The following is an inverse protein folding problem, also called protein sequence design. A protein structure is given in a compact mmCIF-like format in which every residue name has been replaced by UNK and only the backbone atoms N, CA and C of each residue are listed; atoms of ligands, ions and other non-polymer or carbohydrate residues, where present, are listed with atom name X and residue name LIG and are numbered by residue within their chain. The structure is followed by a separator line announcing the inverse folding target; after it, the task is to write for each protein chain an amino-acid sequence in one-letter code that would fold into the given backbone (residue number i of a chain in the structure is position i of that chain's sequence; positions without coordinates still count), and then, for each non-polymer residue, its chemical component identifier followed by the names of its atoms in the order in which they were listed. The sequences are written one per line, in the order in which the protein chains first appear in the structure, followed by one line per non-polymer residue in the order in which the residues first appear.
data_IF_510460871417
#
_entry.id   IF_510460871417
#
_cell.length_a   1.000
_cell.length_b   1.000
_cell.length_c   1.000
_cell.angle_alpha   90.00
_cell.angle_beta   90.00
_cell.angle_gamma   90.00
#
_symmetry.space_group_name_H-M   'P 1'
#
loop_
_entity.id
_entity.type
_entity.pdbx_description
1 polymer ?
#
# COMPACT_ATOMS: atom_id res chain seq x y z
N UNK A 1 16.50 -1.32 7.20
CA UNK A 1 15.49 -1.78 6.38
C UNK A 1 14.04 -1.21 7.20
N UNK A 2 13.04 -0.42 6.63
CA UNK A 2 11.91 0.04 6.79
C UNK A 2 10.98 -0.71 7.22
N UNK A 3 10.15 -0.86 8.63
CA UNK A 3 8.71 -1.70 8.24
C UNK A 3 7.77 -0.60 9.07
N UNK A 4 6.58 -1.84 7.80
CA UNK A 4 5.50 -0.82 7.26
C UNK A 4 4.52 -1.37 7.42
N UNK A 5 3.25 -1.01 8.20
CA UNK A 5 1.86 -1.71 7.84
C UNK A 5 1.39 -1.24 6.95
N UNK A 6 0.67 -2.48 6.11
CA UNK A 6 -0.34 -1.64 4.68
C UNK A 6 -0.58 -0.48 4.94
N UNK A 7 -1.70 -0.10 6.35
CA UNK A 7 -2.00 1.01 6.54
C UNK A 7 -0.91 2.33 6.37
N UNK A 8 0.22 2.02 6.65
CA UNK A 8 1.47 2.80 6.06
C UNK A 8 1.78 3.09 4.81
N UNK A 9 1.66 1.44 4.33
CA UNK A 9 1.58 1.73 2.38
C UNK A 9 0.61 2.93 2.34
N UNK A 10 -0.61 2.94 2.01
CA UNK A 10 -1.20 4.23 1.95
C UNK A 10 -0.53 5.41 2.03
N UNK A 11 0.18 6.05 3.86
CA UNK A 11 0.51 7.13 3.57
C UNK A 11 1.76 7.35 2.70
N UNK A 12 2.08 6.45 2.24
CA UNK A 12 3.60 6.06 1.39
C UNK A 12 2.71 6.65 -0.01
N UNK A 13 2.06 6.35 -0.35
CA UNK A 13 1.31 6.59 -1.54
C UNK A 13 0.97 7.91 -1.94
N UNK A 14 0.33 8.54 -0.46
CA UNK A 14 -0.20 9.67 -0.21
C UNK A 14 0.54 10.57 0.14
N UNK A 15 1.91 10.68 0.50
CA UNK A 15 3.03 11.55 0.80
C UNK A 15 3.55 12.14 -0.55
N UNK A 16 3.36 11.61 -2.06
CA UNK A 16 3.28 11.74 -3.49
C UNK A 16 2.50 12.62 -3.86
N UNK A 17 1.33 12.63 -2.98
CA UNK A 17 -0.02 13.62 -3.45
C UNK A 17 -0.52 14.52 -2.91
N UNK A 18 -1.65 15.68 -3.45
CA UNK A 18 -1.81 16.75 -3.20
C UNK A 18 -2.98 16.15 -2.17
N UNK A 19 -4.26 15.79 -2.45
CA UNK A 19 -4.92 15.09 -1.79
C UNK A 19 -4.54 13.95 -0.75
N UNK A 20 -4.44 14.25 0.51
CA UNK A 20 -3.87 12.58 1.41
C UNK A 20 -4.93 12.57 2.18
N UNK A 21 -6.19 12.30 1.39
CA UNK A 21 -7.09 12.01 2.24
C UNK A 21 -7.17 10.10 2.46
N UNK A 22 -7.05 9.34 3.67
CA UNK A 22 -6.73 8.47 3.51
C UNK A 22 -8.48 8.07 2.96
N UNK A 23 -8.40 6.76 1.99
CA UNK A 23 -9.76 5.86 1.49
C UNK A 23 -9.79 4.55 1.47
N UNK A 24 -10.29 3.87 1.32
CA UNK A 24 -10.72 2.86 1.44
C UNK A 24 -9.25 2.17 0.00
N UNK A 25 -8.12 1.05 0.19
CA UNK A 25 -7.31 0.87 -0.45
C UNK A 25 -7.44 -0.33 -0.90
N UNK A 26 -7.72 -1.11 -2.17
CA UNK A 26 -7.38 -2.17 -2.77
C UNK A 26 -5.98 -3.10 -2.91
N UNK A 27 -6.13 -4.15 -2.57
CA UNK A 27 -4.96 -4.87 -2.36
C UNK A 27 -5.13 -6.00 -2.93
N UNK A 28 -4.50 -6.41 -4.56
CA UNK A 28 -4.04 -7.60 -5.31
C UNK A 28 -2.82 -8.31 -5.25
N UNK A 29 -2.67 -9.45 -4.75
CA UNK A 29 -1.89 -10.14 -4.35
C UNK A 29 -1.78 -11.15 -5.76
N UNK A 30 -0.43 -11.04 -6.86
CA UNK A 30 0.04 -12.02 -8.14
C UNK A 30 0.07 -13.15 -7.38
N UNK A 31 -0.30 -14.18 -7.94
CA UNK A 31 -0.24 -15.57 -7.51
C UNK A 31 1.14 -15.88 -8.59
N UNK A 32 1.82 -16.91 -8.06
CA UNK A 32 2.70 -17.16 -8.69
C UNK A 32 2.79 -18.39 -8.99
N UNK A 33 4.44 -19.27 -9.72
CA UNK A 33 3.94 -20.88 -9.92
C UNK A 33 4.87 -21.10 -8.23
N UNK A 34 4.34 -22.41 -8.06
CA UNK A 34 4.71 -22.95 -6.79
C UNK A 34 3.85 -22.27 -5.41
N UNK A 35 2.50 -21.64 -5.43
CA UNK A 35 1.88 -21.17 -4.50
C UNK A 35 2.58 -20.09 -3.81
N UNK A 36 3.56 -19.83 -4.41
CA UNK A 36 4.43 -18.30 -4.15
C UNK A 36 3.56 -16.70 -4.74
N UNK A 37 3.72 -16.25 -3.35
CA UNK A 37 3.10 -14.66 -4.00
C UNK A 37 3.77 -13.66 -4.62
N UNK A 38 3.53 -13.50 -6.02
CA UNK A 38 4.50 -12.49 -6.45
C UNK A 38 4.11 -10.84 -6.70
N UNK A 39 3.60 -10.40 -7.34
CA UNK A 39 3.81 -8.94 -7.15
C UNK A 39 1.97 -8.53 -6.66
N UNK A 40 2.45 -7.32 -5.55
CA UNK A 40 1.26 -6.89 -5.03
C UNK A 40 0.94 -5.34 -5.15
N UNK A 41 0.02 -5.61 -5.64
CA UNK A 41 -0.30 -4.40 -5.85
C UNK A 41 -1.67 -3.69 -4.97
N UNK A 42 -1.23 -2.02 -4.60
CA UNK A 42 -2.07 -1.29 -3.79
C UNK A 42 -2.68 -0.09 -4.65
N UNK A 43 -3.71 0.11 -4.56
CA UNK A 43 -4.52 1.05 -5.07
C UNK A 43 -5.61 1.71 -4.46
N UNK A 44 -5.31 3.02 -4.22
CA UNK A 44 -5.93 4.18 -3.43
C UNK A 44 -7.15 4.19 -4.19
N UNK A 45 -8.70 4.24 -3.88
CA UNK A 45 -10.00 4.39 -3.93
C UNK A 45 -10.38 5.51 -4.42
N UNK A 46 -11.14 5.81 -5.72
CA UNK A 46 -11.29 7.19 -5.97
C UNK A 46 -11.52 7.14 -7.43
N UNK A 47 -11.68 8.12 -8.34
CA UNK A 47 -11.93 8.35 -9.42
C UNK A 47 -11.37 10.08 -9.82
N UNK A 48 -10.50 9.84 -10.68
CA UNK A 48 -9.62 9.19 -10.89
C UNK A 48 -9.05 8.31 -9.57
N UNK A 49 -8.21 7.37 -9.43
CA UNK A 49 -7.24 6.90 -8.43
C UNK A 49 -6.53 7.68 -8.08
N UNK A 50 -6.21 7.71 -6.55
CA UNK A 50 -5.26 8.94 -6.20
C UNK A 50 -3.77 8.02 -5.61
N UNK A 51 -3.04 7.60 -6.93
CA UNK A 51 -2.00 7.01 -7.35
C UNK A 51 -2.03 5.16 -6.75
N UNK A 52 -0.99 4.58 -6.71
CA UNK A 52 -1.12 3.14 -6.49
C UNK A 52 0.43 2.97 -5.86
N UNK A 53 0.98 1.42 -5.29
CA UNK A 53 2.05 0.80 -5.22
C UNK A 53 1.94 -0.35 -5.66
N UNK A 54 3.50 -0.61 -6.18
CA UNK A 54 3.41 -1.81 -6.67
C UNK A 54 4.59 -2.02 -5.81
N UNK A 55 4.34 -3.75 -4.79
CA UNK A 55 5.21 -4.19 -3.98
C UNK A 55 5.76 -5.34 -4.81
N UNK A 56 7.12 -5.54 -4.66
CA UNK A 56 8.31 -6.74 -5.16
C UNK A 56 8.24 -7.57 -4.30
N UNK A 57 7.50 -8.48 -3.62
CA UNK A 57 8.45 -9.74 -2.76
C UNK A 57 10.16 -10.10 -3.47
N UNK A 58 11.12 -10.09 -2.19
CA UNK A 58 12.00 -11.29 -2.41
C UNK A 58 11.61 -12.65 -1.67
N UNK A 59 12.48 -13.38 -2.40
CA UNK A 59 12.72 -14.86 -2.48
C UNK A 59 12.82 -15.20 -1.01
N UNK A 60 13.99 -14.37 -0.64
CA UNK A 60 14.62 -14.81 0.45
C UNK A 60 14.12 -14.89 1.81
N UNK A 61 12.92 -13.42 2.25
CA UNK A 61 12.60 -12.83 3.28
C UNK A 61 11.31 -12.79 3.24
N UNK A 62 10.33 -12.74 4.31
CA UNK A 62 8.88 -13.07 4.34
C UNK A 62 8.48 -11.35 4.01
N UNK A 63 7.77 -11.24 3.40
CA UNK A 63 6.93 -9.81 3.41
C UNK A 63 7.81 -8.64 3.10
N UNK A 64 9.06 -9.12 2.79
CA UNK A 64 10.25 -7.84 2.51
C UNK A 64 10.52 -7.69 0.86
N UNK A 65 11.01 -6.58 -0.01
CA UNK A 65 11.06 -6.60 -0.59
C UNK A 65 10.74 -4.92 -1.03
N UNK A 66 10.92 -4.37 -2.80
CA UNK A 66 10.64 -3.32 -2.91
C UNK A 66 9.22 -3.05 -3.25
N UNK A 67 9.27 -1.68 -2.79
CA UNK A 67 7.80 -0.35 -2.91
C UNK A 67 7.95 0.24 -4.01
N UNK A 68 7.51 0.16 -5.11
CA UNK A 68 7.40 1.06 -6.27
C UNK A 68 6.08 2.24 -6.01
N UNK A 69 5.91 3.56 -5.82
CA UNK A 69 4.83 4.14 -5.57
C UNK A 69 4.70 5.05 -7.04
N UNK A 70 3.41 5.08 -7.16
CA UNK A 70 3.34 5.97 -8.45
C UNK A 70 2.11 6.98 -8.51
N UNK A 71 1.86 8.24 -9.00
CA UNK A 71 1.32 9.04 -8.90
C UNK A 71 -0.07 8.75 -9.57
N UNK A 72 -0.98 9.66 -9.25
CA UNK A 72 -2.28 9.56 -10.54
C UNK A 72 -2.33 9.67 -11.67
N UNK A 73 -0.78 10.02 -11.73
CA UNK A 73 -0.64 9.67 -13.64
C UNK A 73 -0.07 8.57 -13.82
N UNK A 74 0.24 8.00 -12.96
CA UNK A 74 1.26 6.40 -13.26
C UNK A 74 2.98 7.25 -13.43
N UNK A 75 2.72 8.18 -13.12
CA UNK A 75 4.39 8.09 -12.99
C UNK A 75 5.23 7.85 -11.53
N UNK A 76 6.32 7.20 -12.01
CA UNK A 76 6.99 6.57 -10.55
C UNK A 76 7.64 7.80 -9.64
N UNK A 77 7.33 7.35 -8.42
CA UNK A 77 7.59 9.22 -7.43
C UNK A 77 8.81 8.42 -6.53
N UNK A 78 8.96 7.36 -5.84
CA UNK A 78 9.57 6.81 -4.97
C UNK A 78 9.85 5.31 -5.26
N UNK A 79 10.88 4.58 -4.73
CA UNK A 79 11.33 3.41 -4.67
C UNK A 79 11.74 3.21 -3.26
N UNK A 80 11.48 2.38 -2.59
CA UNK A 80 11.92 1.70 -1.27
C UNK A 80 12.08 0.45 -0.81
N UNK A 81 13.34 -0.18 -0.65
CA UNK A 81 13.22 -1.26 0.46
C UNK A 81 12.32 -1.51 2.10
N UNK A 82 11.30 -2.41 2.03
CA UNK A 82 10.72 -2.20 2.88
C UNK A 82 10.22 -3.77 3.65
N UNK A 83 9.52 -3.83 4.95
CA UNK A 83 8.62 -5.14 5.28
C UNK A 83 7.52 -4.83 5.31
N UNK A 84 6.86 -5.48 4.69
CA UNK A 84 5.01 -5.32 4.83
C UNK A 84 4.63 -6.11 6.20
N UNK A 85 4.52 -5.81 7.38
CA UNK A 85 4.44 -6.37 8.88
C UNK A 85 2.98 -7.28 8.81
N UNK A 86 1.77 -6.96 8.23
CA UNK A 86 0.91 -7.18 8.61
C UNK A 86 0.08 -7.56 7.61
N UNK A 87 1.04 -7.72 6.49
CA UNK A 87 0.83 -8.09 4.60
C UNK A 87 -0.51 -9.62 4.34
N UNK A 88 -0.25 -10.34 5.46
CA UNK A 88 -0.74 -11.90 5.74
C UNK A 88 -1.77 -11.73 6.20
N UNK A 89 -2.18 -10.64 6.58
CA UNK A 89 -3.86 -10.33 7.65
C UNK A 89 -4.90 -10.41 6.36
N UNK A 90 -4.50 -9.85 5.03
CA UNK A 90 -5.32 -9.84 4.17
C UNK A 90 -4.84 -10.54 2.89
N UNK A 91 -6.57 -10.81 2.24
CA UNK A 91 -6.34 -11.78 1.09
C UNK A 91 -5.73 -11.43 -0.16
N UNK A 92 -6.31 -12.24 -1.17
CA UNK A 92 -5.38 -12.17 -1.99
C UNK A 92 -5.87 -10.92 -2.94
N UNK A 93 -7.20 -10.54 -2.77
CA UNK A 93 -7.91 -9.64 -2.87
C UNK A 93 -8.99 -9.19 -1.62
N UNK A 94 -8.39 -8.23 -1.83
CA UNK A 94 -8.54 -7.81 -0.06
C UNK A 94 -9.04 -6.17 -0.43
N UNK A 95 -9.76 -5.67 0.64
CA UNK A 95 -10.03 -4.34 1.30
C UNK A 95 -9.25 -3.61 2.17
N UNK A 96 -8.22 -2.99 2.58
CA UNK A 96 -7.90 -2.19 3.59
C UNK A 96 -8.89 -1.02 3.57
N UNK A 97 -10.17 -0.88 4.40
CA UNK A 97 -10.99 0.25 4.30
C UNK A 97 -9.95 1.22 5.46
N UNK A 98 -10.62 2.53 5.18
CA UNK A 98 -9.78 3.83 5.77
C UNK A 98 -10.77 3.41 7.09
N UNK A 99 -9.85 4.18 8.21
CA UNK A 99 -9.96 4.33 9.36
C UNK A 99 -10.71 5.92 9.36
N UNK A 100 -11.89 6.07 9.46
CA UNK A 100 -12.63 7.31 10.13
C UNK A 100 -11.70 7.96 10.90
N UNK A 101 -11.00 9.37 10.33
CA UNK A 101 -10.28 10.00 11.31
C UNK A 101 -11.44 10.58 13.06
N UNK A 102 -10.84 10.17 13.58
CA UNK A 102 -11.42 10.20 14.91
C UNK A 102 -11.52 11.63 14.96
N UNK A 103 -12.02 12.69 14.70
CA UNK A 103 -12.24 14.21 15.18
C UNK A 103 -11.80 13.98 16.77
N UNK A 104 -10.48 14.75 16.46
CA UNK A 104 -9.98 15.25 17.99
C UNK A 104 -10.36 16.43 18.33
N UNK A 105 -11.32 16.24 19.20
CA UNK A 105 -12.08 17.19 20.05
C UNK A 105 -11.16 17.85 20.88
N UNK A 106 -10.60 19.04 20.55
CA UNK A 106 -9.81 19.62 21.58
C UNK A 106 -10.70 20.24 22.53
N UNK A 107 -10.69 19.90 23.51
CA UNK A 107 -11.16 20.22 24.88
C UNK A 107 -10.21 22.10 25.09
N UNK A 108 -11.06 22.72 24.86
CA UNK A 108 -10.38 24.23 25.12
C UNK A 108 -10.21 24.34 26.94
#
# INVERSE_FOLDING_TARGET
MQELSVAKVQDVILETQEDKTHRDMFIHKSPCAGNETGAIFFAISGTPPRGYAMFLPNKEEKNQGMLHVFDELGLKRKIMHCRIIDLDSFKDNDVCIAKEAIPVIEVQ
#
